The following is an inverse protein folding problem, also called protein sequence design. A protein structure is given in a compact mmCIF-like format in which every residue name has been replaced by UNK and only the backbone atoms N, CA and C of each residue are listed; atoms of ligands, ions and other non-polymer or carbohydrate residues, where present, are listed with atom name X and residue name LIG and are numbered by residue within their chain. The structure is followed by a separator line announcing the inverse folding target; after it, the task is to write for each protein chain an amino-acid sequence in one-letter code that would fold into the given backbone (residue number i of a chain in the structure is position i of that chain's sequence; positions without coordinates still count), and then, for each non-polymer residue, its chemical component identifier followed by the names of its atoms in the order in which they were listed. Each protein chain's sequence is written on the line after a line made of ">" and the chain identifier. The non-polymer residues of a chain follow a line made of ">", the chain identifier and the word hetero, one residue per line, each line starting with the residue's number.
data_IF_361980831478
#
_entry.id   IF_361980831478
#
_cell.length_a   1.000
_cell.length_b   1.000
_cell.length_c   1.000
_cell.angle_alpha   90.00
_cell.angle_beta   90.00
_cell.angle_gamma   90.00
#
_symmetry.space_group_name_H-M   'P 1'
#
loop_
_entity.id
_entity.type
_entity.pdbx_description
1 polymer ?
#
# COMPACT_ATOMS: atom_id res chain seq x y z
N UNK A 1 -0.38 -6.34 4.39
CA UNK A 1 -1.53 -5.23 4.20
C UNK A 1 -0.82 -3.72 4.88
N UNK A 2 0.37 -3.91 4.84
CA UNK A 2 0.71 -2.90 5.99
C UNK A 2 1.15 -1.45 5.28
N UNK A 3 1.32 -1.82 4.05
CA UNK A 3 1.94 -0.48 3.05
C UNK A 3 1.08 0.59 2.72
N UNK A 4 0.06 0.99 3.60
CA UNK A 4 -0.59 1.67 2.61
C UNK A 4 -0.90 3.27 4.07
N UNK A 5 -0.06 2.42 5.18
CA UNK A 5 -0.70 3.70 6.33
C UNK A 5 0.41 3.52 7.23
N UNK A 6 1.26 4.29 7.38
CA UNK A 6 0.95 4.67 9.13
C UNK A 6 0.40 3.09 9.95
N UNK A 7 1.08 2.57 10.68
CA UNK A 7 0.44 1.13 11.49
C UNK A 7 -0.58 1.77 12.55
N UNK A 8 -0.02 2.82 13.41
CA UNK A 8 -0.95 3.61 14.09
C UNK A 8 -2.46 4.25 13.67
N UNK A 9 -2.34 4.37 12.33
CA UNK A 9 -3.27 5.19 11.60
C UNK A 9 -4.31 3.76 11.06
N UNK A 10 -3.93 2.58 10.92
CA UNK A 10 -5.13 2.42 10.42
C UNK A 10 -5.37 0.54 11.26
N UNK A 11 -6.60 0.92 11.94
CA UNK A 11 -7.48 -0.37 12.44
C UNK A 11 -8.21 -1.35 11.49
N UNK A 12 -7.57 -2.53 12.35
CA UNK A 12 -8.70 -3.55 11.47
C UNK A 12 -10.12 -3.34 12.05
N UNK A 13 -11.19 -3.76 11.51
CA UNK A 13 -12.33 -3.75 12.09
C UNK A 13 -12.93 -5.32 11.83
N UNK A 14 -12.79 -5.41 11.09
CA UNK A 14 -13.12 -7.30 10.38
C UNK A 14 -12.49 -7.37 9.18
N UNK A 15 -12.55 -8.83 9.03
CA UNK A 15 -11.87 -9.57 8.17
C UNK A 15 -11.27 -8.43 6.81
N UNK A 16 -11.92 -7.99 6.24
CA UNK A 16 -11.94 -7.09 4.89
C UNK A 16 -12.18 -5.72 5.27
N UNK A 17 -12.19 -5.26 6.32
CA UNK A 17 -12.91 -3.76 6.74
C UNK A 17 -11.79 -3.37 7.60
N UNK A 18 -11.30 -1.55 7.48
CA UNK A 18 -10.10 -1.03 7.48
C UNK A 18 -10.48 0.64 8.05
N UNK A 19 -10.34 0.85 9.55
CA UNK A 19 -10.48 2.23 9.39
C UNK A 19 -9.20 2.83 9.44
N UNK A 20 -9.09 4.02 8.63
CA UNK A 20 -8.25 5.52 8.02
C UNK A 20 -8.35 6.70 9.45
N UNK A 21 -7.94 6.25 9.93
CA UNK A 21 -7.67 7.98 10.84
C UNK A 21 -6.69 8.38 10.11
N UNK A 22 -6.99 9.62 9.24
CA UNK A 22 -5.94 10.89 8.11
C UNK A 22 -5.69 11.58 9.67
N UNK A 23 -4.42 12.70 9.36
CA UNK A 23 -3.72 13.56 9.78
C UNK A 23 -4.85 14.64 9.95
N UNK A 24 -4.77 14.97 10.78
CA UNK A 24 -5.59 16.67 10.44
C UNK A 24 -5.43 17.57 9.25
N UNK A 25 -6.23 17.77 8.57
CA UNK A 25 -6.28 18.28 7.00
C UNK A 25 -6.70 19.84 7.69
N UNK A 26 -5.82 21.14 6.77
CA UNK A 26 -6.64 22.68 7.08
C UNK A 26 -7.15 23.08 5.86
N UNK A 27 -8.32 23.03 6.03
CA UNK A 27 -9.45 23.82 4.74
C UNK A 27 -9.70 25.11 5.29
N UNK A 28 -9.46 25.90 5.01
CA UNK A 28 -9.59 27.49 4.98
C UNK A 28 -8.96 27.77 6.53
N UNK A 29 -9.78 28.55 7.53
CA UNK A 29 -10.17 28.35 9.00
C UNK A 29 -10.28 27.22 9.60
N UNK A 30 -10.26 26.18 9.28
CA UNK A 30 -10.91 24.72 9.43
C UNK A 30 -9.49 23.86 9.82
N UNK A 31 -9.69 23.12 10.40
CA UNK A 31 -9.13 21.83 10.83
C UNK A 31 -9.71 20.61 11.04
N UNK A 32 -9.82 19.76 9.82
CA UNK A 32 -10.99 18.38 10.55
C UNK A 32 -9.77 17.40 10.53
N UNK A 33 -10.17 16.37 10.85
CA UNK A 33 -9.69 15.00 11.17
C UNK A 33 -10.59 13.83 10.75
N UNK A 34 -10.36 13.33 9.16
CA UNK A 34 -11.39 12.58 8.73
C UNK A 34 -11.25 11.36 9.32
N UNK A 35 -11.98 10.19 9.59
CA UNK A 35 -11.60 8.88 9.78
C UNK A 35 -12.90 8.01 8.82
N UNK A 36 -12.19 7.50 8.10
CA UNK A 36 -12.72 6.32 7.16
C UNK A 36 -12.57 5.11 7.09
N UNK A 37 -14.20 4.42 6.99
CA UNK A 37 -14.10 2.85 6.87
C UNK A 37 -14.32 2.68 5.70
N UNK A 38 -12.92 1.52 5.42
CA UNK A 38 -12.81 1.04 4.43
C UNK A 38 -13.21 -0.61 3.97
N UNK A 39 -13.98 -0.93 2.91
CA UNK A 39 -14.10 -2.53 2.89
C UNK A 39 -12.63 -2.45 1.52
N UNK A 40 -12.31 -3.64 1.70
CA UNK A 40 -10.51 -4.02 0.50
C UNK A 40 -10.98 -5.37 0.54
N UNK A 41 -11.25 -5.85 -0.74
CA UNK A 41 -11.31 -7.17 -1.30
C UNK A 41 -10.50 -7.40 -2.50
N UNK A 42 -9.90 -8.38 -2.72
CA UNK A 42 -9.07 -9.11 -3.49
C UNK A 42 -9.87 -10.08 -4.05
N UNK A 43 -9.52 -9.82 -5.51
CA UNK A 43 -10.13 -10.99 -6.50
C UNK A 43 -8.93 -11.93 -6.98
N UNK A 44 -9.70 -13.05 -7.67
CA UNK A 44 -9.07 -14.18 -7.90
C UNK A 44 -7.72 -13.48 -9.20
N UNK A 45 -7.70 -12.32 -9.76
CA UNK A 45 -7.26 -11.79 -11.16
C UNK A 45 -6.12 -11.26 -9.96
N UNK A 46 -5.73 -11.26 -8.73
CA UNK A 46 -4.98 -10.18 -8.15
C UNK A 46 -5.28 -8.62 -8.25
N UNK A 47 -6.34 -8.48 -8.97
CA UNK A 47 -6.96 -7.14 -8.49
C UNK A 47 -7.44 -6.75 -7.27
N UNK A 48 -6.88 -5.85 -6.77
CA UNK A 48 -7.76 -5.47 -5.17
C UNK A 48 -8.38 -4.15 -5.31
N UNK A 49 -9.46 -3.99 -4.83
CA UNK A 49 -10.92 -2.96 -4.35
C UNK A 49 -10.85 -2.81 -3.38
N UNK A 50 -11.12 -1.26 -3.62
CA UNK A 50 -10.91 -0.35 -2.19
C UNK A 50 -12.60 0.54 -2.75
N UNK A 51 -13.26 0.13 -1.49
CA UNK A 51 -14.52 0.90 -1.22
C UNK A 51 -14.81 2.06 0.35
N UNK A 52 -15.03 3.10 0.38
CA UNK A 52 -15.41 3.58 1.58
C UNK A 52 -16.85 2.41 1.82
N UNK A 53 -17.23 2.56 3.39
CA UNK A 53 -18.08 2.41 3.92
C UNK A 53 -18.80 3.66 4.71
N UNK A 54 -18.16 4.38 5.28
CA UNK A 54 -18.81 5.17 6.10
C UNK A 54 -17.19 6.44 6.60
N UNK A 55 -17.55 7.30 6.55
CA UNK A 55 -16.52 8.78 7.26
C UNK A 55 -17.10 9.43 8.33
N UNK A 56 -16.45 9.78 9.08
CA UNK A 56 -16.46 10.41 10.27
C UNK A 56 -15.49 11.63 10.59
N UNK A 57 -15.88 13.29 10.57
CA UNK A 57 -14.76 14.19 11.00
C UNK A 57 -14.43 14.45 12.29
N UNK A 58 -13.38 13.99 12.90
CA UNK A 58 -13.37 14.57 14.08
C UNK A 58 -13.32 16.06 14.38
N UNK A 59 -14.06 16.72 15.61
CA UNK A 59 -13.19 17.71 16.16
C UNK A 59 -14.58 19.04 15.88
N UNK A 60 -15.22 18.86 14.58
CA UNK A 60 -16.36 19.48 13.93
C UNK A 60 -17.68 18.82 14.36
N UNK A 61 -18.51 18.82 15.42
CA UNK A 61 -20.22 18.01 14.97
C UNK A 61 -20.41 18.35 13.83
N UNK A 62 -20.52 19.75 13.51
CA UNK A 62 -21.52 20.57 12.69
C UNK A 62 -21.65 20.03 11.35
N UNK A 63 -20.14 19.77 10.98
CA UNK A 63 -19.49 19.21 9.56
C UNK A 63 -19.77 17.78 9.75
N UNK A 64 -19.73 16.98 10.74
CA UNK A 64 -19.57 15.93 10.70
C UNK A 64 -20.93 15.47 10.42
N UNK A 65 -21.76 16.15 10.56
CA UNK A 65 -23.25 15.69 10.53
C UNK A 65 -23.95 15.92 8.84
N UNK A 66 -23.08 16.43 7.95
CA UNK A 66 -23.04 17.38 6.91
C UNK A 66 -22.06 17.15 6.06
N UNK A 67 -21.31 16.00 6.04
CA UNK A 67 -20.12 15.51 5.62
C UNK A 67 -20.41 14.21 4.78
N UNK A 68 -20.09 14.00 3.83
CA UNK A 68 -20.08 12.80 2.91
C UNK A 68 -19.04 12.43 2.40
N UNK A 69 -18.20 11.33 2.25
CA UNK A 69 -17.21 10.79 1.71
C UNK A 69 -17.31 9.49 1.01
N UNK A 70 -17.13 9.31 -0.14
CA UNK A 70 -17.11 8.23 -1.11
C UNK A 70 -15.95 8.16 -1.58
N UNK A 71 -15.28 6.84 -2.02
CA UNK A 71 -13.83 6.98 -2.02
C UNK A 71 -14.15 5.27 -2.80
N UNK A 72 -13.62 5.25 -3.99
CA UNK A 72 -13.67 3.90 -4.79
C UNK A 72 -12.04 4.49 -5.03
N UNK A 73 -11.57 2.64 -5.07
CA UNK A 73 -10.06 2.41 -5.55
C UNK A 73 -9.80 1.40 -6.33
N UNK A 74 -9.13 0.68 -7.35
CA UNK A 74 -8.79 -0.11 -7.70
C UNK A 74 -7.16 -0.24 -8.13
N UNK A 75 -6.52 -1.16 -7.77
CA UNK A 75 -5.63 -1.83 -8.03
C UNK A 75 -5.16 -2.87 -9.05
N UNK A 76 -4.83 -3.00 -9.94
CA UNK A 76 -4.98 -4.39 -10.86
C UNK A 76 -3.67 -4.48 -11.11
N UNK A 77 -2.98 -5.68 -11.37
CA UNK A 77 -1.51 -6.20 -12.36
C UNK A 77 -2.14 -6.44 -13.61
N UNK A 78 -0.87 -5.89 -14.38
CA UNK A 78 -0.82 -6.53 -15.81
C UNK A 78 0.29 -6.68 -16.36
N UNK A 79 0.41 -7.20 -17.47
CA UNK A 79 1.37 -8.17 -17.75
C UNK A 79 2.37 -7.12 -19.46
N UNK A 80 3.24 -6.92 -19.66
CA UNK A 80 3.36 -6.64 -21.08
C UNK A 80 4.94 -7.28 -21.20
N UNK A 81 5.46 -7.39 -21.95
CA UNK A 81 6.33 -8.42 -22.33
C UNK A 81 7.19 -8.89 -21.24
N UNK A 82 6.36 -9.98 -20.51
CA UNK A 82 6.91 -10.61 -19.99
C UNK A 82 7.16 -10.19 -18.35
N UNK A 83 6.72 -8.37 -17.99
CA UNK A 83 6.95 -7.68 -16.91
C UNK A 83 5.74 -7.18 -16.38
N UNK A 84 5.86 -7.60 -15.15
CA UNK A 84 4.29 -7.32 -14.46
C UNK A 84 4.48 -6.11 -13.66
N UNK A 85 3.49 -5.18 -14.47
CA UNK A 85 3.28 -3.85 -13.73
C UNK A 85 1.59 -3.71 -12.64
N UNK A 86 2.37 -2.97 -11.58
CA UNK A 86 0.54 -2.42 -11.18
C UNK A 86 0.10 -1.41 -11.98
N UNK A 87 -1.30 -1.36 -11.88
CA UNK A 87 -2.72 -0.04 -12.47
C UNK A 87 -3.19 0.29 -11.37
N UNK A 88 -2.96 1.19 -10.78
CA UNK A 88 -3.75 2.28 -10.12
C UNK A 88 -4.85 3.28 -10.41
N UNK A 89 -6.24 3.42 -9.92
CA UNK A 89 -7.30 4.54 -9.96
C UNK A 89 -7.66 4.83 -8.97
N UNK A 90 -8.19 5.61 -8.25
CA UNK A 90 -9.13 6.48 -7.20
C UNK A 90 -9.64 7.20 -7.69
N UNK A 91 -10.78 7.81 -6.82
CA UNK A 91 -11.94 8.30 -7.77
C UNK A 91 -12.42 8.64 -6.02
N UNK A 92 -12.42 9.98 -5.81
CA UNK A 92 -12.71 10.41 -4.24
C UNK A 92 -13.99 11.80 -4.92
N UNK A 93 -14.89 11.51 -3.79
CA UNK A 93 -16.06 12.72 -4.25
C UNK A 93 -16.29 12.78 -2.60
N UNK A 94 -16.41 14.13 -2.27
CA UNK A 94 -16.67 14.78 -0.97
C UNK A 94 -17.25 15.76 -1.32
N UNK A 95 -18.82 15.54 -0.41
CA UNK A 95 -20.01 16.63 -0.03
C UNK A 95 -19.82 17.10 0.92
N UNK A 96 -19.95 18.39 1.53
CA UNK A 96 -20.09 18.87 2.64
C UNK A 96 -20.55 20.58 2.73
N UNK A 97 -21.55 20.89 3.83
CA UNK A 97 -22.30 21.79 4.08
C UNK A 97 -21.23 22.24 5.22
N UNK A 98 -20.54 23.58 4.01
CA UNK A 98 -19.56 24.78 5.17
C UNK A 98 -20.41 25.29 6.16
N UNK A 99 -20.00 25.46 7.12
CA UNK A 99 -20.61 26.30 8.25
C UNK A 99 -20.25 28.09 8.52
N UNK A 100 -21.02 28.59 8.73
CA UNK A 100 -21.11 29.88 9.03
C UNK A 100 -19.66 30.13 9.72
N UNK A 101 -18.40 31.51 9.36
CA UNK A 101 -19.00 32.14 8.06
C UNK A 101 -18.07 31.92 6.95
N UNK A 102 -18.04 30.64 6.78
CA UNK A 102 -17.11 30.05 5.79
C UNK A 102 -18.56 30.16 4.61
N UNK A 103 -19.81 29.83 4.58
CA UNK A 103 -20.53 29.72 3.87
C UNK A 103 -21.03 31.62 2.95
N UNK A 104 -20.46 32.30 3.43
CA UNK A 104 -20.64 33.85 3.00
C UNK A 104 -19.07 33.80 1.91
N UNK A 105 -18.81 32.49 1.65
CA UNK A 105 -17.30 32.71 0.72
C UNK A 105 -17.98 32.22 -0.44
N UNK A 106 -18.39 32.96 -1.81
CA UNK A 106 -18.32 32.70 -3.14
C UNK A 106 -18.19 30.78 -3.08
N UNK A 107 -19.33 30.61 -3.68
CA UNK A 107 -18.90 28.82 -3.81
C UNK A 107 -18.16 28.38 -4.97
N UNK A 108 -17.54 28.92 -5.93
CA UNK A 108 -16.40 28.45 -6.58
C UNK A 108 -15.04 28.42 -5.63
N UNK A 109 -15.03 29.68 -5.37
CA UNK A 109 -13.87 29.56 -4.14
C UNK A 109 -13.28 28.35 -3.32
N UNK A 110 -15.05 28.20 -2.72
CA UNK A 110 -14.79 26.83 -1.53
C UNK A 110 -14.57 25.84 -2.32
N UNK A 111 -14.94 25.47 -3.59
CA UNK A 111 -15.12 24.53 -4.78
C UNK A 111 -13.77 24.41 -4.70
N UNK A 112 -13.01 25.23 -5.46
CA UNK A 112 -11.35 25.30 -6.25
C UNK A 112 -10.58 25.08 -4.74
N UNK A 113 -10.45 25.42 -3.54
CA UNK A 113 -9.84 25.52 -2.31
C UNK A 113 -9.98 23.48 -1.87
N UNK A 114 -11.18 22.92 -1.80
CA UNK A 114 -12.19 21.59 -1.76
C UNK A 114 -10.88 20.75 -2.70
N UNK A 115 -11.21 20.77 -3.66
CA UNK A 115 -10.73 19.96 -5.04
C UNK A 115 -8.83 20.32 -4.94
N UNK A 116 -8.57 21.44 -4.44
CA UNK A 116 -6.89 21.30 -4.54
C UNK A 116 -6.29 20.74 -3.11
N UNK A 117 -6.95 21.10 -2.26
CA UNK A 117 -7.06 19.93 -1.47
C UNK A 117 -6.94 18.23 -1.14
N UNK A 118 -7.91 18.03 -2.15
CA UNK A 118 -8.20 17.13 -2.09
C UNK A 118 -7.78 16.06 -3.47
N UNK A 119 -6.86 16.63 -3.95
CA UNK A 119 -5.67 16.67 -4.87
C UNK A 119 -4.18 16.20 -4.78
N UNK A 120 -4.39 16.91 -3.43
CA UNK A 120 -3.18 17.24 -2.37
C UNK A 120 -2.86 15.86 -1.66
N UNK A 121 -3.76 15.45 -0.94
CA UNK A 121 -4.22 14.31 -0.31
C UNK A 121 -4.24 13.04 -1.13
N UNK A 122 -4.83 13.03 -2.23
CA UNK A 122 -4.61 12.18 -3.11
C UNK A 122 -3.09 11.42 -3.56
N UNK A 123 -2.43 13.02 -4.05
CA UNK A 123 -0.98 12.66 -4.62
C UNK A 123 0.17 11.89 -3.42
N UNK A 124 -0.51 12.72 -2.12
CA UNK A 124 0.31 11.90 -1.01
C UNK A 124 0.34 10.30 -0.58
N UNK A 125 -1.12 10.25 -0.90
CA UNK A 125 -1.41 8.35 -0.57
C UNK A 125 -0.97 7.64 -1.43
N UNK A 126 -1.10 8.59 -3.68
CA UNK A 126 -0.69 7.48 -4.30
C UNK A 126 1.09 7.67 -3.85
N UNK A 127 2.13 8.54 -3.63
CA UNK A 127 3.35 8.68 -3.20
C UNK A 127 3.68 7.64 -2.42
N UNK A 128 2.83 7.63 -1.07
CA UNK A 128 3.10 6.30 -0.07
C UNK A 128 2.88 5.37 -0.25
N UNK A 129 2.23 4.40 -0.77
CA UNK A 129 1.35 3.33 -1.30
C UNK A 129 2.80 3.01 -2.62
N UNK A 130 3.36 3.80 -3.00
CA UNK A 130 3.80 2.93 -4.52
C UNK A 130 5.31 2.88 -3.45
N UNK A 131 6.11 3.70 -2.83
CA UNK A 131 7.16 3.09 -2.09
C UNK A 131 6.95 2.17 -1.18
N UNK A 132 5.85 2.19 -0.30
CA UNK A 132 5.72 0.84 0.67
C UNK A 132 5.54 -0.40 -0.31
N UNK A 133 4.83 -0.21 -1.30
CA UNK A 133 4.55 -1.78 -2.08
C UNK A 133 5.86 -1.77 -2.99
N UNK A 134 6.87 -1.43 -2.84
CA UNK A 134 8.06 -1.54 -3.64
C UNK A 134 8.94 -1.73 -2.42
N UNK A 135 9.30 -1.25 -1.32
CA UNK A 135 10.07 -1.77 -0.42
C UNK A 135 9.17 -3.13 -0.03
N UNK A 136 7.93 -2.94 0.32
CA UNK A 136 7.49 -4.92 1.08
C UNK A 136 7.48 -6.14 -0.41
N UNK A 137 7.66 -5.63 -1.66
CA UNK A 137 8.40 -6.22 -2.82
C UNK A 137 9.38 -6.53 -2.36
N UNK A 138 10.57 -5.52 -2.35
CA UNK A 138 12.04 -5.91 -2.16
C UNK A 138 12.44 -6.88 -0.98
N UNK A 139 11.62 -6.21 0.18
CA UNK A 139 11.65 -7.16 1.08
C UNK A 139 11.57 -8.94 0.67
N UNK A 140 9.99 -9.02 -0.04
CA UNK A 140 9.99 -10.24 0.01
C UNK A 140 10.78 -10.88 -0.93
N UNK A 141 11.37 -10.79 -1.97
CA UNK A 141 12.17 -10.73 -2.92
C UNK A 141 13.57 -11.33 -2.02
N UNK A 142 13.87 -10.54 -0.99
CA UNK A 142 15.05 -10.68 -0.45
C UNK A 142 14.93 -12.42 0.70
N UNK A 143 13.72 -12.15 1.21
CA UNK A 143 13.30 -13.33 1.85
C UNK A 143 13.21 -14.93 1.13
N UNK A 144 12.01 -15.04 0.08
CA UNK A 144 12.01 -15.91 -0.95
C UNK A 144 14.00 -16.68 -1.07
N UNK A 145 14.65 -15.59 -1.56
CA UNK A 145 16.21 -15.95 -2.24
C UNK A 145 16.53 -16.90 -1.16
N UNK A 146 16.39 -16.20 0.03
CA UNK A 146 16.67 -16.69 1.61
C UNK A 146 16.61 -17.62 2.10
N UNK A 147 15.52 -18.59 1.05
CA UNK A 147 14.81 -19.46 1.76
C UNK A 147 14.97 -20.45 0.69
N UNK A 148 15.08 -20.17 -0.46
CA UNK A 148 15.88 -20.80 -2.09
C UNK A 148 17.26 -21.44 -1.69
N UNK A 149 18.30 -20.60 -0.90
CA UNK A 149 19.80 -20.99 -1.10
C UNK A 149 19.49 -21.69 0.45
N UNK A 150 18.81 -21.66 1.53
CA UNK A 150 19.11 -22.27 2.66
C UNK A 150 18.24 -24.00 2.33
N UNK A 151 17.17 -24.26 1.33
CA UNK A 151 16.38 -25.52 0.94
C UNK A 151 17.35 -26.30 0.12
N UNK A 152 18.63 -25.60 -0.64
CA UNK A 152 19.82 -26.68 -1.30
C UNK A 152 20.27 -27.73 -0.31
N UNK A 153 20.54 -28.90 -0.71
CA UNK A 153 20.85 -29.63 -0.11
C UNK A 153 22.70 -29.42 -0.43
N UNK A 154 23.55 -29.44 0.64
CA UNK A 154 24.68 -29.24 0.33
C UNK A 154 25.01 -30.45 -0.69
N UNK A 155 25.69 -30.19 -2.03
CA UNK A 155 26.27 -31.14 -3.03
C UNK A 155 27.36 -31.30 -2.15
N UNK A 156 27.80 -32.17 -1.69
CA UNK A 156 29.48 -32.70 -1.27
C UNK A 156 30.00 -32.80 -2.11
N UNK A 157 31.19 -31.56 -2.88
CA UNK A 157 32.05 -32.13 -3.66
C UNK A 157 32.99 -33.17 -3.38
N UNK A 158 32.51 -34.64 -3.68
CA UNK A 158 33.55 -35.75 -3.61
C UNK A 158 34.74 -35.65 -4.49
N UNK A 159 35.20 -34.84 -3.94
CA UNK A 159 37.11 -34.91 -4.24
C UNK A 159 37.58 -36.31 -4.36
N UNK A 160 37.90 -37.08 -5.38
CA UNK A 160 38.29 -37.95 -5.55
C UNK A 160 40.00 -37.92 -5.18
N UNK A 161 40.22 -38.02 -4.60
CA UNK A 161 41.65 -38.29 -4.21
C UNK A 161 42.51 -39.55 -4.71
N UNK A 162 42.95 -39.47 -6.31
CA UNK A 162 43.61 -40.58 -6.70
C UNK A 162 45.52 -40.65 -5.86
N UNK A 163 45.26 -41.24 -5.26
CA UNK A 163 46.56 -41.72 -4.39
C UNK A 163 47.49 -43.01 -5.65
N UNK A 164 48.28 -42.42 -6.17
CA UNK A 164 49.18 -43.69 -6.67
C UNK A 164 50.18 -43.66 -5.53
N UNK A 165 50.21 -45.26 -5.47
CA UNK A 165 51.61 -45.71 -5.12
C UNK A 165 52.22 -46.60 -6.08
N UNK A 166 53.20 -46.20 -6.25
CA UNK A 166 54.40 -46.69 -6.82
C UNK A 166 55.29 -47.75 -6.10
N UNK A 167 55.63 -48.81 -6.24
CA UNK A 167 56.73 -49.63 -5.88
C UNK A 167 56.73 -50.62 -7.01
N UNK A 168 58.04 -50.82 -7.15
CA UNK A 168 59.36 -51.10 -7.01
C UNK A 168 59.76 -52.40 -7.15
N UNK A 169 60.79 -52.87 -8.36
CA UNK A 169 61.77 -53.94 -8.02
C UNK A 169 61.45 -55.49 -8.14
N UNK A 170 62.19 -55.99 -8.76
CA UNK A 170 63.41 -56.85 -8.98
C UNK A 170 63.41 -57.62 -10.47
N UNK A 171 64.50 -57.72 -10.91
CA UNK A 171 65.26 -58.60 -11.52
C UNK A 171 65.88 -59.78 -10.28
N UNK A 172 66.37 -60.77 -10.89
CA UNK A 172 67.05 -60.98 -12.41
C UNK A 172 66.89 -62.73 -13.27
N UNK A 173 66.71 -63.19 -14.06
CA UNK A 173 67.92 -64.19 -14.57
C UNK A 173 67.07 -64.74 -15.74
#
# INVERSE_FOLDING_TARGET
>A
MNALVDPNRLQRLEADCFRLKMRPLSFMMLTIQPTVDMKVSALANGTVRLRSRGCEIRGIEYINQRFSLNLYGRLAPYKINGITYLRGQADLEVQVEVPYPLSLTPKPIIEATGNGLLKSVLLTIKQRLMHNLLSDYERWTCEVQEQEIATQPNSQVVVGGSSAVSHDSHQPT
#
